data_IF_225444097446
#
_entry.id   IF_225444097446
#
_cell.length_a   1.000
_cell.length_b   1.000
_cell.length_c   1.000
_cell.angle_alpha   90.00
_cell.angle_beta   90.00
_cell.angle_gamma   90.00
#
_symmetry.space_group_name_H-M   'P 1'
#
loop_
_entity.id
_entity.type
_entity.pdbx_description
1 polymer ?
#
# COMPACT_ATOMS: atom_id res chain seq x y z
N UNK A 1 -11.89 -3.98 -8.43
CA UNK A 1 -12.67 -5.05 -9.15
C UNK A 1 -13.89 -3.96 -9.30
N UNK A 2 -14.76 -4.11 -9.81
CA UNK A 2 -16.14 -3.24 -9.82
C UNK A 2 -17.34 -4.05 -10.34
N UNK A 3 -18.41 -3.47 -9.39
CA UNK A 3 -19.78 -5.18 -9.31
C UNK A 3 -20.61 -4.22 -9.31
N UNK A 4 -21.87 -4.58 -9.73
CA UNK A 4 -23.30 -3.98 -10.01
C UNK A 4 -24.09 -4.68 -8.77
N UNK A 5 -24.65 -3.43 -7.92
CA UNK A 5 -25.77 -3.82 -6.98
C UNK A 5 -26.25 -3.32 -6.75
N UNK A 6 -27.80 -3.43 -7.35
CA UNK A 6 -29.03 -3.13 -7.53
C UNK A 6 -29.19 -1.95 -8.51
N UNK A 7 -27.97 -1.75 -9.25
CA UNK A 7 -28.22 -1.35 -10.46
C UNK A 7 -27.36 -0.11 -10.68
N UNK A 8 -26.66 -0.03 -9.07
CA UNK A 8 -25.11 1.32 -8.89
C UNK A 8 -23.71 0.18 -8.68
N UNK A 9 -23.32 0.93 -9.57
CA UNK A 9 -21.32 0.22 -9.48
C UNK A 9 -21.28 0.54 -8.31
N UNK A 10 -20.76 -0.21 -7.37
CA UNK A 10 -20.02 -0.77 -6.24
C UNK A 10 -18.65 -1.31 -6.54
N UNK A 11 -17.49 -0.48 -6.15
CA UNK A 11 -16.31 -1.05 -5.85
C UNK A 11 -16.05 -2.25 -5.09
N UNK A 12 -16.44 -2.92 -5.31
CA UNK A 12 -16.20 -4.27 -4.73
C UNK A 12 -14.73 -4.55 -3.91
N UNK A 13 -13.59 -4.24 -4.60
CA UNK A 13 -13.00 -4.55 -4.43
C UNK A 13 -11.43 -3.40 -4.79
N UNK A 14 -10.19 -3.08 -4.20
CA UNK A 14 -9.30 -2.64 -4.22
C UNK A 14 -8.22 -2.76 -3.37
N UNK A 15 -7.20 -2.92 -4.61
CA UNK A 15 -5.91 -3.17 -4.04
C UNK A 15 -4.84 -1.91 -3.85
N UNK A 16 -4.06 -1.38 -2.70
CA UNK A 16 -3.28 -0.64 -2.49
C UNK A 16 -1.78 -1.54 -2.44
N UNK A 17 -1.30 -0.87 -3.36
CA UNK A 17 -0.05 -1.21 -3.53
C UNK A 17 1.04 0.20 -3.25
N UNK A 18 1.19 0.34 -1.79
CA UNK A 18 2.14 1.09 -1.44
C UNK A 18 3.91 0.86 -1.50
N UNK A 19 4.29 2.04 -1.78
CA UNK A 19 6.01 1.93 -2.17
C UNK A 19 6.50 2.56 -1.35
N UNK A 20 7.44 1.71 -0.22
CA UNK A 20 7.64 2.49 1.40
C UNK A 20 9.41 2.37 0.83
N UNK A 21 10.11 3.54 1.47
CA UNK A 21 11.60 3.61 0.94
C UNK A 21 12.20 3.73 2.36
N UNK A 22 13.21 3.34 2.84
CA UNK A 22 13.79 2.95 4.16
C UNK A 22 15.38 3.35 3.84
N UNK A 23 15.41 3.97 4.74
CA UNK A 23 17.63 4.74 4.72
C UNK A 23 17.85 3.40 5.25
N UNK A 24 17.63 2.90 6.35
CA UNK A 24 18.71 1.11 6.89
C UNK A 24 17.26 0.49 6.65
N UNK A 25 17.93 -0.85 6.95
CA UNK A 25 17.35 -1.94 7.59
C UNK A 25 16.78 -2.22 8.83
N UNK A 26 17.02 -1.53 9.65
CA UNK A 26 16.12 -1.82 10.67
C UNK A 26 14.98 -1.27 10.84
N UNK A 27 14.62 -0.27 10.12
CA UNK A 27 13.93 0.50 10.01
C UNK A 27 12.23 -0.39 8.99
N UNK A 28 13.13 -1.52 8.55
CA UNK A 28 11.83 -2.20 7.54
C UNK A 28 10.90 -2.51 8.75
N UNK A 29 11.13 -3.41 9.76
CA UNK A 29 9.90 -3.80 10.70
C UNK A 29 9.07 -2.52 11.21
N UNK A 30 10.00 -1.51 11.81
CA UNK A 30 9.41 -0.45 11.77
C UNK A 30 8.10 0.10 10.71
N UNK A 31 8.46 0.12 9.35
CA UNK A 31 7.82 0.45 8.52
C UNK A 31 6.37 -0.42 8.07
N UNK A 32 6.81 -1.77 8.17
CA UNK A 32 5.77 -2.91 8.48
C UNK A 32 4.53 -2.46 9.37
N UNK A 33 4.88 -2.11 10.49
CA UNK A 33 4.65 -2.24 11.86
C UNK A 33 3.53 -0.68 11.73
N UNK A 34 3.85 0.34 11.17
CA UNK A 34 3.43 1.62 10.57
C UNK A 34 2.31 1.05 9.44
N UNK A 35 2.13 0.49 8.61
CA UNK A 35 1.94 -0.08 7.71
C UNK A 35 0.66 -0.88 7.87
N UNK A 36 1.07 -1.72 9.03
CA UNK A 36 -0.26 -2.46 9.47
C UNK A 36 -1.06 -1.81 10.22
N UNK A 37 -0.53 -0.93 11.00
CA UNK A 37 -1.51 0.62 11.70
C UNK A 37 -2.29 1.05 10.92
N UNK A 38 -1.97 1.98 9.65
CA UNK A 38 -2.43 2.63 8.51
C UNK A 38 -3.64 2.30 7.75
N UNK A 39 -3.41 0.82 7.59
CA UNK A 39 -4.38 -0.46 7.44
C UNK A 39 -5.63 -0.64 8.03
N UNK A 40 -5.51 -0.94 9.67
CA UNK A 40 -6.25 -0.52 10.33
C UNK A 40 -7.08 0.68 10.52
N UNK A 41 -6.06 1.81 10.57
CA UNK A 41 -6.81 3.03 10.65
C UNK A 41 -7.48 3.47 9.68
N UNK A 42 -6.95 3.15 8.07
CA UNK A 42 -7.89 3.81 7.17
C UNK A 42 -9.23 3.95 7.17
N UNK A 43 -9.24 5.38 6.80
CA UNK A 43 -10.66 6.06 6.91
C UNK A 43 -11.47 5.31 5.57
N UNK A 44 -11.07 4.86 4.67
CA UNK A 44 -11.40 4.79 3.08
C UNK A 44 -11.74 3.36 3.71
N UNK A 45 -11.02 2.14 4.43
CA UNK A 45 -11.55 1.03 4.88
C UNK A 45 -12.74 1.15 5.38
N UNK A 46 -12.79 1.75 6.54
CA UNK A 46 -13.70 2.09 7.43
C UNK A 46 -15.07 2.51 7.08
N UNK A 47 -14.76 3.39 5.68
CA UNK A 47 -15.90 4.64 5.32
C UNK A 47 -16.55 3.43 4.16
N UNK A 48 -16.15 2.59 3.51
CA UNK A 48 -16.39 1.99 2.41
C UNK A 48 -16.86 0.52 2.47
N UNK A 49 -18.09 0.11 1.98
CA UNK A 49 -18.25 -1.27 1.94
C UNK A 49 -17.67 -2.03 0.77
N UNK A 50 -16.06 -2.46 0.84
CA UNK A 50 -15.57 -2.44 0.14
C UNK A 50 -14.03 -3.22 0.44
N UNK A 51 -14.03 -4.45 -0.13
CA UNK A 51 -12.71 -5.20 0.30
C UNK A 51 -11.54 -4.66 -0.21
N UNK A 52 -10.41 -4.37 1.13
CA UNK A 52 -9.13 -3.28 0.44
C UNK A 52 -8.49 -4.56 0.94
N UNK A 53 -6.95 -4.82 0.04
CA UNK A 53 -5.82 -5.56 -0.36
C UNK A 53 -4.78 -4.90 -0.10
N UNK A 54 -4.24 -4.48 1.40
CA UNK A 54 -3.08 -4.09 0.87
C UNK A 54 -1.91 -4.85 0.55
N UNK A 55 -0.76 -4.46 -0.23
CA UNK A 55 0.73 -4.91 -0.82
C UNK A 55 1.42 -3.84 -0.79
N UNK A 56 1.71 -3.92 0.36
CA UNK A 56 3.17 -2.99 0.41
C UNK A 56 4.41 -3.62 0.26
N UNK A 57 5.26 -2.55 -0.76
CA UNK A 57 6.73 -3.11 -1.07
C UNK A 57 7.52 -1.99 -0.60
N UNK A 58 8.69 -2.61 0.33
CA UNK A 58 9.59 -1.96 0.90
C UNK A 58 10.49 -2.23 0.54
N UNK A 59 11.52 -1.02 0.53
CA UNK A 59 12.92 -0.93 -0.25
C UNK A 59 13.38 -0.66 0.56
N UNK A 60 15.08 -0.34 0.88
CA UNK A 60 15.70 0.25 1.36
C UNK A 60 16.93 0.87 0.35
N UNK A 61 16.80 2.41 0.55
CA UNK A 61 17.28 2.90 -0.24
C UNK A 61 18.96 3.15 -0.28
N UNK A 62 19.67 1.74 0.03
CA UNK A 62 21.17 2.06 -0.49
C UNK A 62 21.68 2.57 -1.54
N UNK A 63 21.68 3.87 -1.32
CA UNK A 63 22.62 4.67 -2.46
C UNK A 63 23.62 3.87 -3.43
N UNK A 64 23.28 3.06 -3.92
CA UNK A 64 23.66 2.50 -5.17
C UNK A 64 23.69 3.19 -6.45
N UNK A 65 24.80 4.03 -6.94
CA UNK A 65 24.77 4.47 -8.04
C UNK A 65 24.55 3.62 -9.36
N UNK A 66 23.72 4.50 -9.91
CA UNK A 66 23.44 4.12 -11.77
C UNK A 66 23.98 4.56 -12.42
N UNK A 67 24.66 5.28 -12.62
CA UNK A 67 25.22 5.41 -14.26
C UNK A 67 24.21 5.53 -14.72
N UNK A 68 23.56 6.68 -15.95
CA UNK A 68 23.03 7.15 -17.26
C UNK A 68 24.18 6.73 -17.90
N UNK A 69 24.49 5.13 -18.31
CA UNK A 69 25.14 5.02 -19.61
C UNK A 69 23.71 5.00 -20.64
N UNK A 70 23.57 6.08 -21.66
CA UNK A 70 23.95 5.79 -22.45
C UNK A 70 23.87 7.10 -23.55
#
# INVERSE_FOLDING_TARGET
>A
QLDTVEGRLVVSQIILKPLVKVNNEEDIALAHKVLQKAEKACLIANSMKTTIFMKPTIEVVSQTLSVHSV
#
